data_IF_660555559630
#
_entry.id   IF_660555559630
#
_cell.length_a   1.000
_cell.length_b   1.000
_cell.length_c   1.000
_cell.angle_alpha   90.00
_cell.angle_beta   90.00
_cell.angle_gamma   90.00
#
_symmetry.space_group_name_H-M   'P 1'
#
loop_
_entity.id
_entity.type
_entity.pdbx_description
1 polymer ?
#
# COMPACT_ATOMS: atom_id res chain seq x y z
N UNK A 1 0.79 -12.33 7.63
CA UNK A 1 1.49 -10.89 7.90
C UNK A 1 0.61 -10.11 8.60
N UNK A 2 0.80 -9.04 9.33
CA UNK A 2 -0.12 -8.18 9.55
C UNK A 2 0.41 -6.80 9.37
N UNK A 3 0.10 -5.54 8.61
CA UNK A 3 0.39 -4.66 8.50
C UNK A 3 -0.67 -3.57 8.62
N UNK A 4 -0.26 -2.48 8.97
CA UNK A 4 -0.74 -1.18 9.25
C UNK A 4 0.18 -0.12 8.92
N UNK A 5 -0.88 0.61 7.86
CA UNK A 5 0.01 2.10 7.72
C UNK A 5 -1.49 2.99 7.65
N UNK A 6 -1.35 4.13 7.88
CA UNK A 6 -2.78 4.96 8.47
C UNK A 6 -1.94 6.67 8.70
N UNK A 7 -2.61 7.13 7.42
CA UNK A 7 -2.21 8.70 7.14
C UNK A 7 -0.79 8.95 7.08
N UNK A 8 0.13 7.94 6.78
CA UNK A 8 1.75 7.92 6.98
C UNK A 8 2.33 8.47 5.60
N UNK A 9 3.20 9.60 5.95
CA UNK A 9 4.02 9.79 4.70
C UNK A 9 5.11 9.48 4.56
N UNK A 10 5.23 7.96 3.07
CA UNK A 10 6.54 7.77 2.74
C UNK A 10 7.33 7.92 1.99
N UNK A 11 8.89 7.89 2.02
CA UNK A 11 9.37 8.65 1.06
C UNK A 11 10.74 7.98 0.46
N UNK A 12 10.73 8.07 -0.80
CA UNK A 12 11.90 7.11 -1.45
C UNK A 12 11.79 5.69 -1.38
N UNK A 13 11.98 4.91 -1.48
CA UNK A 13 12.53 3.65 -1.44
C UNK A 13 11.28 2.75 -1.99
N UNK A 14 10.88 1.61 -1.80
CA UNK A 14 10.26 0.48 -2.33
C UNK A 14 9.06 0.04 -1.51
N UNK A 15 7.92 -0.49 -1.88
CA UNK A 15 6.96 -0.63 -1.09
C UNK A 15 6.61 -2.12 -1.72
N UNK A 16 6.48 -2.84 -1.29
CA UNK A 16 6.30 -4.37 -1.65
C UNK A 16 5.11 -5.09 -0.51
N UNK A 17 3.82 -5.33 -1.15
CA UNK A 17 2.69 -5.53 0.07
C UNK A 17 2.30 -6.19 -0.86
N UNK A 18 2.72 -7.62 -1.72
CA UNK A 18 2.18 -8.70 -1.99
C UNK A 18 0.85 -10.09 -1.27
N UNK A 19 -0.26 -10.03 -2.03
CA UNK A 19 -1.04 -10.23 -1.28
C UNK A 19 -0.96 -12.24 -0.57
N UNK A 20 -0.37 -12.66 -1.38
CA UNK A 20 0.35 -13.91 -1.08
C UNK A 20 0.62 -13.53 0.69
N UNK A 21 1.49 -12.37 0.72
CA UNK A 21 2.18 -12.61 2.18
C UNK A 21 1.19 -12.01 2.63
N UNK A 22 -0.43 -12.08 2.94
CA UNK A 22 -1.36 -11.72 3.87
C UNK A 22 -2.44 -12.86 3.73
N UNK A 23 -2.03 -13.65 2.84
CA UNK A 23 -3.19 -15.11 2.93
C UNK A 23 -3.16 -15.79 4.41
N UNK A 24 -2.73 -15.50 5.55
CA UNK A 24 -3.39 -15.70 6.85
C UNK A 24 -2.28 -14.13 7.45
N UNK A 25 -3.22 -13.54 7.55
CA UNK A 25 -3.24 -12.00 8.24
C UNK A 25 -4.50 -10.61 7.62
N UNK A 26 -3.57 -9.73 7.74
CA UNK A 26 -4.63 -8.10 6.95
C UNK A 26 -3.24 -7.32 7.11
N UNK A 27 -4.09 -6.81 6.19
CA UNK A 27 -3.29 -5.26 5.44
C UNK A 27 -4.53 -4.46 5.55
N UNK A 28 -3.68 -3.00 5.95
CA UNK A 28 -4.51 -1.85 6.13
C UNK A 28 -3.47 -0.85 5.14
N UNK A 29 -3.47 -0.34 4.45
CA UNK A 29 -2.46 0.62 3.55
C UNK A 29 -3.41 1.50 3.60
N UNK A 30 -4.03 2.96 3.80
CA UNK A 30 -4.99 4.03 3.94
C UNK A 30 -4.55 5.01 4.14
N UNK A 31 -5.40 6.27 3.22
CA UNK A 31 -4.74 7.80 3.55
C UNK A 31 -3.63 8.28 3.54
N UNK A 32 -2.27 7.12 2.82
CA UNK A 32 -0.85 7.40 3.11
C UNK A 32 -0.52 8.33 2.06
N UNK A 33 0.23 8.88 2.00
CA UNK A 33 1.15 10.04 0.89
C UNK A 33 2.11 8.94 0.67
N UNK A 34 2.50 8.96 -0.25
CA UNK A 34 3.82 8.38 -1.23
C UNK A 34 4.54 8.90 -2.08
N UNK A 35 5.82 9.60 -1.38
CA UNK A 35 6.57 10.58 -2.27
C UNK A 35 7.84 10.22 -2.74
N UNK A 36 7.88 9.71 -3.60
CA UNK A 36 9.18 9.08 -4.91
C UNK A 36 9.33 7.29 -4.33
N UNK A 37 7.88 7.20 -3.70
CA UNK A 37 8.28 5.60 -3.24
C UNK A 37 7.48 4.89 -4.51
N UNK A 38 8.53 3.74 -4.59
CA UNK A 38 8.26 2.60 -5.76
C UNK A 38 7.14 1.68 -5.25
N UNK A 39 6.09 1.40 -5.79
CA UNK A 39 5.47 0.14 -5.47
C UNK A 39 5.64 -1.02 -6.69
N UNK A 40 6.24 -1.70 -5.50
CA UNK A 40 6.67 -3.05 -6.62
C UNK A 40 5.69 -4.15 -6.83
N UNK A 41 4.86 -4.58 -5.88
CA UNK A 41 3.76 -5.38 -5.80
C UNK A 41 2.60 -5.07 -5.27
N UNK A 42 1.49 -5.25 -5.30
CA UNK A 42 0.07 -4.63 -4.30
C UNK A 42 -0.81 -5.86 -4.88
N UNK A 43 -1.44 -5.89 -4.23
CA UNK A 43 -3.04 -6.88 -3.76
C UNK A 43 -3.53 -6.38 -5.71
N UNK A 44 -4.22 -7.18 -6.20
CA UNK A 44 -5.16 -7.01 -7.43
C UNK A 44 -6.44 -5.90 -6.58
N UNK A 45 -6.60 -4.32 -7.61
CA UNK A 45 -7.87 -3.74 -7.62
C UNK A 45 -9.21 -4.03 -7.08
N UNK A 46 -10.44 -3.77 -6.48
CA UNK A 46 -11.39 -4.45 -6.29
C UNK A 46 -11.91 -3.43 -5.50
N UNK A 47 -13.21 -4.09 -4.82
CA UNK A 47 -14.21 -2.83 -3.78
C UNK A 47 -13.03 -2.96 -2.46
N UNK A 48 -12.57 -3.74 -2.00
CA UNK A 48 -11.78 -3.30 -0.72
C UNK A 48 -10.35 -2.78 -0.91
N UNK A 49 -9.27 -3.40 -2.32
CA UNK A 49 -8.40 -2.44 -2.74
C UNK A 49 -8.24 -1.19 -3.23
N UNK A 50 -7.80 -0.48 -3.13
CA UNK A 50 -7.83 0.65 -3.64
C UNK A 50 -6.60 1.33 -3.81
N UNK A 51 -5.65 1.09 -4.55
CA UNK A 51 -4.17 1.30 -4.56
C UNK A 51 -4.01 2.78 -5.39
N UNK A 52 -5.15 2.92 -6.68
CA UNK A 52 -4.80 3.84 -7.48
C UNK A 52 -5.78 4.70 -7.01
N UNK A 53 -7.06 4.98 -6.01
CA UNK A 53 -7.94 5.95 -5.69
C UNK A 53 -7.74 6.12 -4.55
N UNK A 54 -7.16 5.33 -3.68
CA UNK A 54 -7.10 5.53 -1.97
C UNK A 54 -5.99 6.04 -1.23
N UNK A 55 -5.02 6.28 -2.16
CA UNK A 55 -3.79 7.18 -1.98
C UNK A 55 -3.07 8.11 -2.52
N UNK A 56 -2.57 9.28 -2.01
CA UNK A 56 -2.11 10.42 -3.04
C UNK A 56 -0.11 9.43 -3.18
N UNK A 57 -0.19 9.87 -4.51
CA UNK A 57 1.03 9.56 -4.99
C UNK A 57 1.37 10.80 -5.51
N UNK A 58 2.46 10.64 -5.11
CA UNK A 58 3.42 12.15 -5.53
C UNK A 58 4.83 11.28 -6.38
N UNK A 59 5.08 11.71 -7.55
CA UNK A 59 6.36 11.29 -8.29
C UNK A 59 7.85 12.16 -7.81
#
# INVERSE_FOLDING_TARGET
NEYLAQGAVLRGGSLDLAEAAFAKGWLLHSGCVEDGTTRTRLPAEGDRVRHEDGNLLLG
#
